data_IF_228968927956
#
_entry.id   IF_228968927956
#
_cell.length_a   1.000
_cell.length_b   1.000
_cell.length_c   1.000
_cell.angle_alpha   90.00
_cell.angle_beta   90.00
_cell.angle_gamma   90.00
#
_symmetry.space_group_name_H-M   'P 1'
#
loop_
_entity.id
_entity.type
_entity.pdbx_description
1 polymer ?
#
# COMPACT_ATOMS: atom_id res chain seq x y z
N UNK A 1 20.40 -12.40 3.63
CA UNK A 1 19.08 -11.68 4.00
C UNK A 1 19.39 -9.92 3.51
N UNK A 2 17.87 -9.77 2.99
CA UNK A 2 17.64 -8.63 2.16
C UNK A 2 17.50 -7.53 2.99
N UNK A 3 18.28 -6.60 2.50
CA UNK A 3 18.32 -5.12 3.20
C UNK A 3 17.24 -4.14 2.95
N UNK A 4 16.44 -3.67 3.65
CA UNK A 4 15.23 -2.85 3.62
C UNK A 4 15.50 -1.42 4.38
N UNK A 5 16.54 -1.30 4.06
CA UNK A 5 17.01 0.21 4.53
C UNK A 5 16.44 0.89 3.26
N UNK A 6 16.84 0.91 2.46
CA UNK A 6 16.20 1.86 1.31
C UNK A 6 14.52 1.61 1.03
N UNK A 7 14.11 0.51 1.21
CA UNK A 7 12.45 0.65 1.25
C UNK A 7 12.31 1.13 2.44
N UNK A 8 13.01 1.11 3.52
CA UNK A 8 12.51 2.36 4.57
C UNK A 8 12.71 3.93 4.16
N UNK A 9 13.64 4.12 3.58
CA UNK A 9 13.65 5.98 3.15
C UNK A 9 12.89 6.17 2.17
N UNK A 10 12.10 4.99 1.08
CA UNK A 10 11.53 5.11 0.22
C UNK A 10 10.01 5.47 0.64
N UNK A 11 9.45 4.96 1.96
CA UNK A 11 8.68 4.72 2.65
C UNK A 11 8.33 6.23 3.22
N UNK A 12 9.60 6.63 4.25
CA UNK A 12 9.71 7.70 4.91
C UNK A 12 9.50 8.83 3.69
N UNK A 13 10.05 9.18 2.37
CA UNK A 13 10.14 9.68 1.42
C UNK A 13 8.71 9.87 1.06
N UNK A 14 7.71 8.82 1.26
CA UNK A 14 6.20 9.17 0.26
C UNK A 14 5.80 9.63 1.71
N UNK A 15 5.72 9.35 2.82
CA UNK A 15 5.08 9.87 3.93
C UNK A 15 5.43 11.48 4.48
N UNK A 16 6.15 11.94 3.99
CA UNK A 16 6.61 13.15 3.99
C UNK A 16 6.09 14.15 2.73
N UNK A 17 5.42 13.10 1.36
CA UNK A 17 5.20 14.24 0.48
C UNK A 17 3.79 14.03 0.44
N UNK A 18 3.13 12.71 1.46
CA UNK A 18 1.89 12.71 2.04
C UNK A 18 1.21 13.92 2.85
N UNK A 19 2.24 13.95 3.74
CA UNK A 19 1.85 15.43 4.10
C UNK A 19 1.93 16.70 3.58
N UNK A 20 3.25 16.93 2.39
CA UNK A 20 2.71 17.78 1.87
C UNK A 20 1.88 18.18 0.98
N UNK A 21 1.09 17.04 0.61
CA UNK A 21 -0.21 16.71 -0.10
C UNK A 21 -1.77 17.34 0.36
N UNK A 22 -1.49 16.61 1.67
CA UNK A 22 -2.50 16.40 2.80
C UNK A 22 -3.02 15.50 2.06
N UNK A 23 -2.63 14.21 2.03
CA UNK A 23 -3.35 12.50 1.19
C UNK A 23 -3.35 11.85 2.91
N UNK A 24 -4.37 11.71 3.38
CA UNK A 24 -4.05 10.67 4.53
C UNK A 24 -3.56 9.56 4.52
N UNK A 25 -3.59 8.79 3.48
CA UNK A 25 -3.35 7.52 3.24
C UNK A 25 -3.02 6.74 2.23
N UNK A 26 -1.76 6.30 1.69
CA UNK A 26 -1.48 5.55 0.44
C UNK A 26 -1.69 4.11 0.79
N UNK A 27 -2.86 3.50 -0.33
CA UNK A 27 -3.23 1.94 -0.15
C UNK A 27 -2.89 1.48 -1.13
N UNK A 28 -1.60 0.18 -1.13
CA UNK A 28 -1.30 -0.56 -2.00
C UNK A 28 -2.29 -1.50 -1.88
N UNK A 29 -3.23 -2.12 -2.94
CA UNK A 29 -4.10 -3.70 -2.61
C UNK A 29 -2.96 -4.36 -3.92
N UNK A 30 -3.19 -5.58 -3.33
CA UNK A 30 -2.18 -6.49 -4.08
C UNK A 30 -2.52 -8.11 -4.24
N UNK A 31 -3.02 -8.38 -5.27
CA UNK A 31 -3.49 -10.42 -5.16
C UNK A 31 -2.23 -11.07 -6.06
N UNK A 32 -1.46 -11.89 -5.76
CA UNK A 32 -0.95 -12.91 -5.98
C UNK A 32 0.57 -12.19 -6.20
N UNK A 33 1.21 -11.29 -5.71
CA UNK A 33 2.06 -10.81 -6.33
C UNK A 33 2.10 -10.06 -7.42
N UNK A 34 1.28 -9.67 -8.13
CA UNK A 34 0.55 -8.67 -9.45
C UNK A 34 1.36 -6.95 -9.56
N UNK A 35 0.76 -6.61 -8.10
CA UNK A 35 1.61 -5.43 -8.29
C UNK A 35 2.68 -4.82 -7.70
N UNK A 36 3.16 -4.23 -9.25
CA UNK A 36 5.20 -3.95 -9.00
C UNK A 36 5.41 -3.09 -8.51
N UNK A 37 4.29 -2.32 -7.70
CA UNK A 37 4.86 -0.93 -6.80
C UNK A 37 5.42 -1.62 -5.59
N UNK A 38 4.90 -3.01 -5.41
CA UNK A 38 5.38 -3.99 -4.19
C UNK A 38 7.36 -4.34 -3.71
N UNK A 39 7.87 -4.03 -5.44
CA UNK A 39 9.45 -3.71 -5.51
C UNK A 39 9.87 -2.65 -5.00
N UNK A 40 9.17 -1.61 -5.18
CA UNK A 40 9.56 -0.54 -4.63
C UNK A 40 9.49 0.02 -3.26
N UNK A 41 8.28 -0.17 -2.50
CA UNK A 41 7.49 0.12 -1.73
C UNK A 41 6.41 -1.39 -1.24
N UNK A 42 6.73 -2.29 -0.28
CA UNK A 42 7.39 -2.26 0.83
C UNK A 42 9.19 -3.14 0.49
N UNK A 43 8.72 -3.79 -1.03
CA UNK A 43 10.11 -4.35 -1.26
C UNK A 43 9.54 -6.07 -0.62
N UNK A 44 8.38 -6.76 -0.45
CA UNK A 44 8.02 -7.68 -0.22
C UNK A 44 7.49 -8.78 -1.49
N UNK A 45 7.94 -9.96 -1.59
CA UNK A 45 6.34 -10.45 -2.66
C UNK A 45 5.48 -11.01 -2.37
N UNK A 46 4.16 -11.14 -2.56
CA UNK A 46 3.52 -11.82 -1.93
C UNK A 46 2.70 -12.70 -2.53
N UNK A 47 2.20 -14.16 -2.02
CA UNK A 47 1.93 -15.48 -3.15
C UNK A 47 0.76 -15.07 -2.70
N UNK A 48 -0.23 -14.52 -1.85
CA UNK A 48 -1.75 -14.26 -1.71
C UNK A 48 -1.89 -12.72 -1.62
N UNK A 49 -3.14 -12.55 -1.67
CA UNK A 49 -4.10 -11.21 -1.42
C UNK A 49 -3.06 -10.28 -0.15
N UNK A 50 -3.01 -9.40 -0.47
CA UNK A 50 -2.78 -8.50 0.80
C UNK A 50 -3.13 -6.88 0.60
N UNK A 51 -2.71 -6.33 1.69
CA UNK A 51 -2.45 -4.86 1.55
C UNK A 51 -1.86 -4.23 2.31
N UNK A 52 -1.18 -2.72 1.82
CA UNK A 52 -0.41 -1.97 2.70
C UNK A 52 -0.59 -0.87 2.77
N UNK A 53 -0.80 -0.54 3.75
CA UNK A 53 -1.44 0.86 4.67
C UNK A 53 -0.29 1.71 4.87
N UNK A 54 0.11 3.07 3.81
CA UNK A 54 1.05 3.87 4.40
C UNK A 54 0.63 5.15 4.93
N UNK A 55 0.12 6.01 6.02
CA UNK A 55 -0.66 7.05 7.01
C UNK A 55 0.41 8.02 6.42
N UNK A 56 -0.06 9.49 6.52
CA UNK A 56 0.77 10.42 6.38
C UNK A 56 1.24 10.95 7.93
N UNK A 57 0.65 10.12 8.97
CA UNK A 57 1.64 10.48 10.53
C UNK A 57 2.29 9.54 10.71
N UNK A 58 2.77 8.80 9.68
CA UNK A 58 3.81 8.16 9.73
C UNK A 58 3.65 6.34 10.18
N UNK A 59 2.59 5.88 10.32
CA UNK A 59 2.03 4.63 10.53
C UNK A 59 1.90 3.68 9.77
N UNK A 60 2.81 2.35 9.71
CA UNK A 60 2.51 1.40 8.38
C UNK A 60 1.99 0.24 8.89
N UNK A 61 1.01 -0.76 8.24
CA UNK A 61 0.30 -1.53 7.95
C UNK A 61 0.30 -2.43 7.21
N UNK A 62 0.27 -3.80 7.03
CA UNK A 62 0.87 -4.96 6.51
C UNK A 62 -0.81 -5.46 6.82
N UNK A 63 -1.02 -5.99 6.09
CA UNK A 63 -2.03 -7.43 6.34
C UNK A 63 -1.81 -8.28 4.75
N UNK A 64 -1.76 -9.37 5.06
CA UNK A 64 -0.78 -10.48 4.99
C UNK A 64 -1.52 -11.71 4.83
N UNK A 65 -1.81 -12.83 3.88
CA UNK A 65 -1.70 -14.18 4.73
C UNK A 65 -0.97 -14.57 5.41
N UNK A 66 -1.23 -15.57 5.84
CA UNK A 66 -0.46 -16.82 6.62
C UNK A 66 0.82 -17.02 6.43
N UNK A 67 0.84 -17.21 4.96
CA UNK A 67 2.13 -17.43 4.36
C UNK A 67 3.04 -16.50 4.33
N UNK A 68 2.20 -15.51 3.58
CA UNK A 68 3.10 -13.53 3.51
C UNK A 68 3.66 -13.09 4.58
N UNK A 69 2.78 -13.23 5.83
CA UNK A 69 3.11 -12.63 6.75
C UNK A 69 4.42 -12.71 7.77
N UNK A 70 4.97 -13.88 7.21
CA UNK A 70 6.26 -14.00 8.26
C UNK A 70 7.50 -12.66 7.66
N UNK A 71 7.19 -12.94 5.93
CA UNK A 71 8.40 -12.00 4.98
C UNK A 71 7.83 -10.86 5.56
N UNK A 72 6.79 -10.06 5.87
CA UNK A 72 6.58 -9.02 6.16
C UNK A 72 7.00 -8.36 7.39
N UNK A 73 6.63 -9.28 8.33
CA UNK A 73 6.58 -9.05 9.79
C UNK A 73 8.48 -8.83 9.94
N UNK A 74 8.79 -9.72 9.16
CA UNK A 74 10.62 -9.69 9.25
C UNK A 74 11.49 -8.66 8.19
N UNK A 75 10.59 -7.67 7.28
CA UNK A 75 11.36 -6.55 6.99
C UNK A 75 11.42 -5.87 7.74
N UNK A 76 10.78 -5.57 8.90
CA UNK A 76 11.09 -4.80 10.14
C UNK A 76 10.42 -3.22 9.49
N UNK A 77 9.39 -3.45 8.07
CA UNK A 77 9.20 -2.04 7.71
C UNK A 77 7.99 -1.45 8.63
N UNK A 78 7.09 -2.20 8.93
CA UNK A 78 5.83 -1.96 9.77
C UNK A 78 5.83 -2.03 10.61
N UNK A 79 4.65 -0.83 11.28
CA UNK A 79 4.24 -0.90 12.83
C UNK A 79 3.29 -2.09 13.20
N UNK A 80 2.12 -2.74 12.28
CA UNK A 80 1.92 -3.67 12.79
C UNK A 80 1.57 -4.77 10.94
N UNK A 81 1.70 -5.76 11.65
CA UNK A 81 1.39 -6.43 10.61
C UNK A 81 0.41 -7.46 11.02
N UNK A 82 -0.78 -8.15 9.82
CA UNK A 82 -1.96 -7.97 10.37
C UNK A 82 -2.52 -9.68 9.59
N UNK A 83 -2.64 -10.58 9.62
CA UNK A 83 -2.58 -12.10 9.42
C UNK A 83 -4.18 -12.30 9.63
N UNK A 84 -4.56 -12.14 8.24
CA UNK A 84 -5.99 -11.94 7.81
C UNK A 84 -6.63 -13.58 7.77
N UNK A 85 -7.39 -13.82 8.25
CA UNK A 85 -9.11 -14.58 8.21
C UNK A 85 -9.39 -14.42 6.53
N UNK A 86 -9.93 -12.96 6.62
CA UNK A 86 -10.98 -12.92 5.56
C UNK A 86 -10.22 -11.61 5.52
N UNK A 87 -10.23 -11.81 4.29
CA UNK A 87 -9.30 -10.52 3.39
C UNK A 87 -10.39 -9.28 3.53
N UNK A 88 -11.74 -9.38 2.93
CA UNK A 88 -12.42 -8.15 2.51
C UNK A 88 -12.30 -6.97 3.84
N UNK A 89 -13.02 -8.44 4.38
CA UNK A 89 -13.85 -7.42 6.74
C UNK A 89 -12.19 -6.89 7.16
N UNK A 90 -11.32 -7.79 6.58
CA UNK A 90 -9.73 -7.00 7.45
C UNK A 90 -9.72 -5.47 6.75
N UNK A 91 -9.12 -5.69 5.53
CA UNK A 91 -8.62 -4.87 4.89
C UNK A 91 -10.45 -3.14 4.93
N UNK A 92 -11.25 -3.83 5.03
CA UNK A 92 -12.35 -2.73 5.00
C UNK A 92 -12.54 -2.21 6.55
N UNK A 93 -12.23 -2.74 7.52
CA UNK A 93 -12.17 -2.87 8.82
C UNK A 93 -11.11 -1.78 9.37
N UNK A 94 -9.93 -1.96 8.64
CA UNK A 94 -8.59 -1.06 8.80
C UNK A 94 -9.29 0.56 8.36
N UNK A 95 -9.61 0.01 6.77
CA UNK A 95 -9.70 1.49 6.52
C UNK A 95 -11.05 2.46 7.21
N UNK A 96 -12.00 1.29 7.92
CA UNK A 96 -12.85 2.11 8.35
C UNK A 96 -12.15 3.20 9.86
N UNK A 97 -11.43 2.47 10.65
CA UNK A 97 -10.79 2.92 11.74
C UNK A 97 -9.73 3.43 11.31
N UNK A 98 -8.89 3.95 10.44
CA UNK A 98 -8.42 4.83 9.89
C UNK A 98 -9.24 6.13 9.36
N UNK A 99 -10.08 6.08 8.82
CA UNK A 99 -11.19 6.79 8.78
C UNK A 99 -10.69 8.17 7.67
N UNK A 100 -9.86 7.80 6.60
CA UNK A 100 -9.15 9.17 5.49
C UNK A 100 -10.01 9.57 5.14
N UNK A 101 -10.27 10.96 4.45
CA UNK A 101 -10.70 12.05 3.81
C UNK A 101 -9.94 11.81 2.20
N UNK A 102 -8.84 11.26 2.26
CA UNK A 102 -8.11 11.54 0.96
C UNK A 102 -7.14 10.11 0.87
N UNK A 103 -6.92 9.37 -0.25
CA UNK A 103 -6.86 8.15 -0.48
C UNK A 103 -5.95 8.32 -1.47
N UNK A 104 -4.89 8.11 -1.77
CA UNK A 104 -3.99 7.65 -2.82
C UNK A 104 -3.79 6.17 -3.39
N UNK A 105 -4.37 5.77 -4.66
CA UNK A 105 -4.00 4.36 -4.53
C UNK A 105 -3.01 3.77 -5.36
N UNK A 106 -2.63 3.06 -5.47
CA UNK A 106 -1.32 2.26 -6.58
C UNK A 106 -1.93 1.74 -8.26
N UNK A 107 -2.36 3.70 -8.46
CA UNK A 107 -2.54 3.15 -10.50
C UNK A 107 -1.93 4.40 -10.48
N UNK A 108 -1.34 4.78 -11.76
CA UNK A 108 -1.11 5.45 -12.40
C UNK A 108 -1.33 5.71 -14.08
N UNK A 109 -1.53 7.00 -14.37
CA UNK A 109 -1.77 7.65 -16.03
C UNK A 109 -0.70 7.34 -16.53
N UNK A 110 0.95 7.51 -15.92
CA UNK A 110 2.05 8.02 -16.49
C UNK A 110 3.07 6.73 -16.53
N UNK A 111 2.99 6.26 -15.57
CA UNK A 111 4.02 5.09 -15.03
C UNK A 111 2.95 4.04 -14.33
N UNK A 112 3.63 2.89 -15.67
CA UNK A 112 3.22 1.41 -15.75
C UNK A 112 3.98 0.74 -14.22
N UNK A 113 4.60 0.97 -14.24
CA UNK A 113 5.09 0.14 -13.02
C UNK A 113 4.54 0.44 -11.68
N UNK A 114 3.48 2.18 -11.75
CA UNK A 114 3.14 2.30 -10.54
C UNK A 114 1.69 2.07 -11.14
N UNK A 115 0.95 1.38 -11.69
CA UNK A 115 -0.12 1.53 -11.95
C UNK A 115 -0.55 -0.52 -12.05
N UNK A 116 -0.19 -0.93 -11.12
CA UNK A 116 -0.48 -2.55 -10.57
C UNK A 116 -1.99 -2.95 -9.99
N UNK A 117 -3.09 -1.59 -10.02
CA UNK A 117 -4.24 -1.38 -9.70
C UNK A 117 -5.16 -1.76 -10.42
N UNK A 118 -5.36 -3.10 -11.49
CA UNK A 118 -5.65 -3.22 -12.33
C UNK A 118 -7.70 -2.64 -12.41
N UNK A 119 -8.45 -2.69 -13.23
CA UNK A 119 -9.81 -2.16 -13.34
C UNK A 119 -10.79 -3.46 -12.90
N UNK A 120 -10.26 -4.24 -12.55
CA UNK A 120 -11.24 -6.08 -12.11
C UNK A 120 -10.36 -5.93 -10.56
N UNK A 121 -9.79 -5.22 -10.46
CA UNK A 121 -9.25 -5.11 -8.75
C UNK A 121 -9.66 -4.00 -7.97
N UNK A 122 -9.97 -2.87 -8.25
CA UNK A 122 -10.24 -1.45 -8.22
C UNK A 122 -11.94 -1.74 -8.31
N UNK A 123 -12.75 -2.05 -9.58
CA UNK A 123 -13.92 -2.37 -8.76
C UNK A 123 -13.99 -3.70 -7.59
N UNK A 124 -13.50 -4.69 -7.62
CA UNK A 124 -13.37 -5.79 -6.55
C UNK A 124 -13.91 -4.66 -5.29
N UNK A 125 -12.62 -3.93 -5.18
CA UNK A 125 -12.33 -3.17 -3.62
C UNK A 125 -13.20 -2.08 -3.86
N UNK A 126 -13.83 -1.65 -4.78
CA UNK A 126 -15.32 -0.76 -4.60
C UNK A 126 -16.47 -1.70 -3.79
N UNK A 127 -17.27 -2.37 -4.29
CA UNK A 127 -17.86 -3.20 -4.11
C UNK A 127 -17.69 -3.97 -2.35
N UNK A 128 -16.34 -4.66 -2.67
CA UNK A 128 -16.18 -5.32 -1.29
C UNK A 128 -15.34 -5.16 -0.07
N UNK A 129 -15.16 -3.79 -0.05
CA UNK A 129 -13.95 -3.06 0.84
C UNK A 129 -14.54 -1.58 1.01
N UNK A 130 -13.94 -0.91 0.00
CA UNK A 130 -15.00 0.54 0.56
C UNK A 130 -16.17 0.56 0.82
N UNK A 131 -17.16 0.26 0.32
CA UNK A 131 -18.76 0.10 0.37
C UNK A 131 -19.20 1.30 0.30
N UNK A 132 -19.74 2.06 1.69
CA UNK A 132 -20.10 2.80 1.81
C UNK A 132 -19.11 4.25 2.18
N UNK A 133 -18.28 3.65 2.53
CA UNK A 133 -17.19 4.78 2.73
C UNK A 133 -16.82 5.81 2.25
N UNK A 134 -16.78 7.20 2.26
CA UNK A 134 -16.57 8.07 1.25
C UNK A 134 -15.37 8.94 1.55
N UNK A 135 -14.19 8.85 0.59
CA UNK A 135 -13.41 10.10 0.51
C UNK A 135 -12.81 9.87 -0.92
N UNK A 136 -11.98 10.99 -0.82
CA UNK A 136 -11.01 11.37 -2.48
C UNK A 136 -10.28 10.21 -2.27
N UNK A 137 -10.40 9.91 -4.34
CA UNK A 137 -9.09 9.02 -4.43
C UNK A 137 -8.62 9.60 -5.19
N UNK A 138 -6.94 9.34 -4.99
CA UNK A 138 -6.08 10.07 -6.01
C UNK A 138 -5.04 9.37 -6.47
N UNK A 139 -4.46 9.32 -7.92
CA UNK A 139 -3.48 8.27 -8.14
C UNK A 139 -1.78 8.45 -7.71
N UNK A 140 -0.99 7.65 -7.45
CA UNK A 140 0.12 7.78 -7.30
C UNK A 140 0.94 8.53 -8.39
N UNK A 141 0.59 9.15 -8.90
CA UNK A 141 1.18 9.97 -9.96
C UNK A 141 1.87 11.48 -9.19
N UNK A 142 1.06 11.52 -8.38
CA UNK A 142 1.86 12.72 -7.21
C UNK A 142 3.34 12.33 -6.38
N UNK A 143 3.98 11.36 -6.17
CA UNK A 143 4.64 11.13 -5.37
C UNK A 143 5.22 10.04 -6.09
N UNK A 144 5.50 9.63 -7.45
CA UNK A 144 6.36 8.60 -8.12
C UNK A 144 7.24 8.90 -7.94
N UNK A 145 8.39 10.18 -7.93
CA UNK A 145 9.56 10.01 -8.11
C UNK A 145 10.18 9.46 -6.38
N UNK A 146 9.31 9.49 -5.57
CA UNK A 146 9.60 8.99 -4.20
C UNK A 146 9.80 7.65 -4.07
N UNK A 147 8.42 7.32 -4.74
CA UNK A 147 7.78 5.44 -5.05
C UNK A 147 9.63 4.85 -5.86
N UNK A 148 10.20 5.61 -6.35
CA UNK A 148 11.24 4.92 -7.63
C UNK A 148 12.55 5.71 -7.18
N UNK A 149 12.53 6.04 -6.08
CA UNK A 149 14.06 6.78 -5.58
C UNK A 149 14.74 5.52 -5.55
N UNK A 150 14.07 4.17 -5.04
CA UNK A 150 14.88 3.37 -5.10
C UNK A 150 15.44 2.48 -6.14
N UNK A 151 15.04 2.97 -7.31
CA UNK A 151 15.36 2.70 -8.54
C UNK A 151 17.02 2.88 -9.27
N UNK A 152 17.18 4.52 -8.14
CA UNK A 152 17.95 5.41 -8.61
C UNK A 152 20.22 5.40 -7.81
N UNK A 153 19.68 4.07 -6.82
CA UNK A 153 20.96 3.68 -6.51
C UNK A 153 21.75 3.15 -6.87
#
# INVERSE_FOLDING_TARGET
MKNFEFHNRVIHDVTEKLKELDIDLFLIITSEGSDKMTRFIPGVDTVGSGAFFFTKEGKRYGVASAIDAQDVEESGLFDEVIRYQDYDSTVAGLLKKLNPKRVALDFSETDTECDGLTLGRYEYYKAHIKGQLEFLEVSSDLFIPQVKAVNHQ
#
